data_IF_614518923991
#
_entry.id   IF_614518923991
#
_cell.length_a   1.000
_cell.length_b   1.000
_cell.length_c   1.000
_cell.angle_alpha   90.00
_cell.angle_beta   90.00
_cell.angle_gamma   90.00
#
_symmetry.space_group_name_H-M   'P 1'
#
loop_
_entity.id
_entity.type
_entity.pdbx_description
1 polymer ?
#
# COMPACT_ATOMS: atom_id res chain seq x y z
N UNK A 1 -0.22 -18.98 -10.87
CA UNK A 1 0.47 -17.84 -11.44
C UNK A 1 0.26 -17.78 -13.09
N UNK A 2 0.21 -19.16 -13.65
CA UNK A 2 -0.63 -19.32 -15.14
C UNK A 2 -2.20 -18.73 -15.57
N UNK A 3 -2.50 -18.24 -14.36
CA UNK A 3 -3.72 -17.44 -14.36
C UNK A 3 -3.72 -16.10 -15.08
N UNK A 4 -2.82 -15.18 -15.14
CA UNK A 4 -2.83 -13.76 -14.94
C UNK A 4 -2.29 -13.81 -16.44
N UNK A 5 -1.52 -15.04 -16.94
CA UNK A 5 -1.24 -15.00 -18.19
C UNK A 5 -2.11 -15.00 -19.89
N UNK A 6 -2.98 -16.23 -19.40
CA UNK A 6 -4.37 -16.59 -19.75
C UNK A 6 -5.36 -15.95 -19.56
N UNK A 7 -5.40 -14.97 -18.95
CA UNK A 7 -6.98 -13.83 -19.02
C UNK A 7 -6.36 -12.54 -19.28
N UNK A 8 -7.44 -11.91 -19.86
CA UNK A 8 -7.19 -10.38 -20.43
C UNK A 8 -7.24 -9.68 -18.87
N UNK A 9 -8.30 -10.18 -18.10
CA UNK A 9 -8.22 -9.56 -16.86
C UNK A 9 -8.42 -10.50 -15.51
N UNK A 10 -8.12 -10.27 -14.01
CA UNK A 10 -8.51 -11.07 -13.16
C UNK A 10 -8.25 -10.31 -12.09
N UNK A 11 -9.61 -11.08 -10.76
CA UNK A 11 -9.54 -10.18 -9.86
C UNK A 11 -8.93 -11.20 -8.88
N UNK A 12 -7.95 -10.31 -7.79
CA UNK A 12 -7.27 -11.75 -6.48
C UNK A 12 -8.11 -10.64 -5.52
N UNK A 13 -8.52 -11.54 -4.42
CA UNK A 13 -8.48 -10.99 -3.24
C UNK A 13 -7.83 -11.75 -2.40
N UNK A 14 -7.53 -11.21 -1.34
CA UNK A 14 -6.39 -11.62 -0.13
C UNK A 14 -6.80 -10.62 0.97
N UNK A 15 -6.60 -10.96 2.16
CA UNK A 15 -6.35 -10.19 3.46
C UNK A 15 -4.78 -9.25 2.83
N UNK A 16 -5.12 -8.41 3.77
CA UNK A 16 -3.66 -7.12 3.80
C UNK A 16 -2.74 -8.25 4.51
N UNK A 17 -1.35 -8.00 4.28
CA UNK A 17 -0.21 -9.11 4.78
C UNK A 17 -0.15 -9.72 4.05
N UNK A 18 -1.07 -10.79 3.33
CA UNK A 18 -0.79 -12.01 2.46
C UNK A 18 0.36 -11.98 1.11
N UNK A 19 0.78 -10.54 0.95
CA UNK A 19 1.82 -10.72 -0.07
C UNK A 19 1.48 -10.22 -1.39
N UNK A 20 -0.07 -9.71 -1.93
CA UNK A 20 -0.34 -9.11 -2.99
C UNK A 20 0.19 -7.95 -3.38
N UNK A 21 0.12 -6.57 -3.01
CA UNK A 21 0.69 -5.55 -3.68
C UNK A 21 2.61 -6.17 -3.35
N UNK A 22 3.55 -7.03 -3.06
CA UNK A 22 4.58 -7.31 -3.27
C UNK A 22 4.89 -8.07 -3.87
N UNK A 23 3.92 -9.25 -4.63
CA UNK A 23 4.58 -10.87 -4.66
C UNK A 23 3.71 -10.35 -6.46
N UNK A 24 2.54 -9.98 -6.48
CA UNK A 24 2.28 -10.44 -7.82
C UNK A 24 2.74 -9.69 -8.97
N UNK A 25 3.20 -7.92 -8.62
CA UNK A 25 4.35 -7.22 -9.94
C UNK A 25 4.96 -8.00 -10.23
N UNK A 26 5.95 -9.08 -9.28
CA UNK A 26 7.18 -9.57 -9.24
C UNK A 26 6.93 -11.30 -10.73
N UNK A 27 5.86 -11.56 -9.97
CA UNK A 27 5.10 -12.51 -10.75
C UNK A 27 5.23 -12.19 -12.38
N UNK A 28 4.42 -11.12 -12.83
CA UNK A 28 3.76 -10.58 -14.17
C UNK A 28 5.65 -10.13 -14.87
N UNK A 29 6.42 -10.10 -14.04
CA UNK A 29 7.93 -9.83 -14.75
C UNK A 29 8.32 -10.89 -15.00
N UNK A 30 8.40 -11.99 -14.36
CA UNK A 30 8.61 -13.66 -14.28
C UNK A 30 7.98 -13.65 -15.35
N UNK A 31 7.13 -13.34 -15.75
CA UNK A 31 5.90 -13.76 -17.29
C UNK A 31 6.25 -13.03 -18.38
N UNK A 32 6.81 -13.00 -18.01
CA UNK A 32 7.86 -11.71 -19.48
C UNK A 32 6.83 -10.61 -20.04
N UNK A 33 5.79 -9.77 -18.85
CA UNK A 33 4.87 -8.93 -19.02
C UNK A 33 5.63 -7.83 -18.83
N UNK A 34 7.09 -7.78 -18.71
CA UNK A 34 7.92 -6.02 -18.56
C UNK A 34 8.73 -6.05 -19.72
N UNK A 35 8.66 -7.28 -20.90
CA UNK A 35 8.89 -7.14 -22.03
C UNK A 35 8.53 -5.85 -22.85
N UNK A 36 9.36 -5.21 -23.33
CA UNK A 36 8.93 -3.68 -24.38
C UNK A 36 8.10 -2.68 -23.50
N UNK A 37 8.04 -2.73 -21.83
CA UNK A 37 6.87 -2.00 -21.53
C UNK A 37 6.91 -2.54 -20.16
N UNK A 38 6.47 -1.98 -19.17
CA UNK A 38 6.55 -1.84 -17.82
C UNK A 38 4.83 -2.55 -17.43
N UNK A 39 5.36 -3.51 -15.86
CA UNK A 39 4.45 -3.66 -15.17
C UNK A 39 3.41 -2.29 -14.27
N UNK A 40 2.81 -1.76 -14.66
CA UNK A 40 1.86 -0.82 -13.35
C UNK A 40 1.36 -1.27 -12.48
N UNK A 41 1.97 -0.82 -11.00
CA UNK A 41 0.82 -0.98 -9.77
C UNK A 41 0.41 0.34 -9.05
N UNK A 42 -0.68 0.43 -9.51
CA UNK A 42 -1.52 1.93 -9.13
C UNK A 42 -2.03 0.94 -7.12
N UNK A 43 -1.64 2.87 -6.51
CA UNK A 43 -1.98 3.13 -5.32
C UNK A 43 -2.79 3.78 -5.12
N UNK A 44 -4.01 3.87 -4.08
CA UNK A 44 -4.80 5.23 -3.90
C UNK A 44 -3.83 6.13 -2.77
N UNK A 45 -2.70 5.27 -2.37
CA UNK A 45 -2.13 6.34 -1.27
C UNK A 45 -0.21 6.51 -1.67
N UNK A 46 -0.22 7.85 -1.83
CA UNK A 46 1.53 7.80 -2.26
C UNK A 46 2.62 7.28 -1.48
N UNK A 47 2.26 7.30 0.00
CA UNK A 47 3.41 6.18 0.92
C UNK A 47 3.36 4.87 0.47
N UNK A 48 2.14 4.27 0.29
CA UNK A 48 1.91 2.55 -0.13
C UNK A 48 3.02 2.52 -1.23
N UNK A 49 2.81 3.49 -2.53
CA UNK A 49 3.53 3.50 -3.70
C UNK A 49 4.86 3.12 -3.79
N UNK A 50 6.04 4.51 -2.45
CA UNK A 50 6.57 4.87 -2.40
C UNK A 50 7.16 3.69 -1.68
N UNK A 51 6.96 3.05 -0.63
CA UNK A 51 7.30 2.23 0.44
C UNK A 51 7.14 0.63 -0.32
N UNK A 52 6.22 0.86 -0.65
CA UNK A 52 6.24 -0.81 -1.89
C UNK A 52 7.09 -1.15 -2.69
N UNK A 53 7.47 0.41 -3.31
CA UNK A 53 8.69 0.22 -4.64
C UNK A 53 10.17 0.26 -3.79
N UNK A 54 10.31 0.44 -2.49
CA UNK A 54 11.13 0.36 -1.63
C UNK A 54 11.70 -0.99 -1.00
N UNK A 55 10.64 -1.20 -1.16
CA UNK A 55 10.42 -2.99 -0.40
C UNK A 55 10.71 -4.27 -1.84
N UNK A 56 9.68 -3.70 -2.74
CA UNK A 56 9.98 -4.67 -3.90
C UNK A 56 12.05 -4.73 -4.75
N UNK A 57 12.13 -3.35 -4.36
CA UNK A 57 13.33 -3.12 -5.09
C UNK A 57 14.38 -3.92 -3.91
N UNK A 58 14.37 -3.73 -3.10
CA UNK A 58 15.32 -4.69 -1.78
C UNK A 58 14.60 -6.45 -2.04
N UNK A 59 13.57 -6.61 -2.44
CA UNK A 59 13.34 -8.01 -2.80
C UNK A 59 13.83 -8.35 -3.79
N UNK A 60 13.69 -7.71 -4.82
CA UNK A 60 14.31 -8.33 -6.11
C UNK A 60 15.89 -7.88 -6.38
N UNK A 61 16.63 -7.58 -5.08
CA UNK A 61 17.78 -7.04 -5.21
C UNK A 61 18.37 -6.01 -5.83
N UNK A 62 17.43 -4.74 -6.00
CA UNK A 62 17.69 -3.82 -7.32
C UNK A 62 17.65 -2.52 -6.39
N UNK A 63 19.06 -1.74 -6.95
CA UNK A 63 17.89 -0.60 -6.63
C UNK A 63 17.31 -0.10 -7.06
N UNK A 64 16.88 1.19 -6.07
CA UNK A 64 15.06 2.01 -6.58
C UNK A 64 15.85 2.64 -7.86
N UNK A 65 14.69 3.08 -8.37
CA UNK A 65 14.83 3.58 -9.81
C UNK A 65 15.26 2.48 -10.93
N UNK A 66 16.15 1.15 -10.75
CA UNK A 66 16.58 0.55 -11.74
C UNK A 66 15.11 -0.69 -11.90
N UNK A 67 15.26 -1.85 -11.72
CA UNK A 67 14.28 -2.85 -11.83
C UNK A 67 13.26 -2.33 -11.89
N UNK A 68 12.74 -1.79 -10.91
CA UNK A 68 12.16 -1.09 -9.77
C UNK A 68 11.65 0.18 -9.33
N UNK A 69 10.91 1.07 -9.54
CA UNK A 69 10.61 2.60 -9.54
C UNK A 69 9.43 2.77 -9.29
N UNK A 70 9.11 4.53 -8.49
CA UNK A 70 7.62 4.82 -8.43
C UNK A 70 7.84 6.17 -9.27
N UNK A 71 6.41 6.50 -9.26
CA UNK A 71 5.75 8.02 -9.56
C UNK A 71 4.53 8.20 -8.78
N UNK A 72 5.00 9.24 -8.44
CA UNK A 72 3.51 9.85 -7.28
C UNK A 72 4.15 11.45 -7.94
N UNK A 73 3.19 12.27 -7.16
CA UNK A 73 2.76 13.56 -7.88
C UNK A 73 4.27 14.22 -7.09
N UNK A 74 4.42 14.89 -8.01
CA UNK A 74 6.00 15.74 -7.84
C UNK A 74 7.55 14.80 -7.58
N UNK A 75 7.22 13.84 -7.54
CA UNK A 75 8.40 12.82 -7.48
C UNK A 75 8.47 11.67 -8.39
N UNK A 76 9.07 11.19 -8.83
CA UNK A 76 9.75 10.15 -9.99
C UNK A 76 10.94 9.61 -9.74
N UNK A 77 11.17 8.36 -9.29
CA UNK A 77 12.21 7.40 -9.26
C UNK A 77 12.34 6.33 -10.11
N UNK A 78 12.51 6.32 -11.19
CA UNK A 78 12.73 5.14 -12.39
C UNK A 78 13.62 5.84 -13.87
N UNK A 79 13.73 4.58 -14.90
CA UNK A 79 14.76 4.76 -15.23
C UNK A 79 14.63 4.19 -16.79
N UNK A 80 15.00 3.78 -17.78
CA UNK A 80 14.56 2.89 -18.58
C UNK A 80 14.86 1.49 -18.38
N UNK A 81 15.37 0.73 -17.68
CA UNK A 81 16.05 -0.59 -16.71
C UNK A 81 14.50 -0.88 -16.21
N UNK A 82 13.78 0.15 -15.88
CA UNK A 82 12.24 -0.18 -14.90
C UNK A 82 11.21 -1.05 -15.69
N UNK A 83 11.18 -2.07 -14.35
CA UNK A 83 10.30 -2.75 -15.66
C UNK A 83 8.87 -3.30 -14.19
N UNK A 84 9.05 -2.93 -13.27
CA UNK A 84 7.72 -2.35 -12.28
C UNK A 84 7.91 -0.84 -11.68
N UNK A 85 7.01 -0.40 -12.26
CA UNK A 85 6.48 1.19 -11.23
C UNK A 85 5.42 0.78 -10.83
N UNK A 86 5.64 1.02 -9.52
CA UNK A 86 4.37 1.56 -8.37
C UNK A 86 4.17 3.02 -8.40
N UNK A 87 2.88 3.68 -8.67
CA UNK A 87 2.35 4.81 -9.06
C UNK A 87 0.98 5.54 -8.22
N UNK A 88 0.85 6.55 -8.07
CA UNK A 88 -0.48 6.65 -7.51
C UNK A 88 -1.63 6.87 -8.56
N UNK A 89 -2.91 6.47 -8.45
CA UNK A 89 -4.22 6.27 -9.45
C UNK A 89 -4.31 7.39 -10.23
N UNK A 90 -3.96 8.89 -9.70
CA UNK A 90 -3.84 9.46 -10.56
C UNK A 90 -3.05 10.50 -11.17
N UNK A 91 -1.95 9.67 -11.15
CA UNK A 91 -0.50 9.34 -11.95
C UNK A 91 -1.08 8.66 -13.27
N UNK A 92 -1.76 7.79 -13.30
CA UNK A 92 -2.01 6.64 -14.24
C UNK A 92 -3.12 7.15 -15.17
N UNK A 93 -3.70 7.98 -14.18
CA UNK A 93 -5.03 8.69 -14.96
C UNK A 93 -4.20 9.70 -16.10
N UNK A 94 -3.58 10.62 -15.24
CA UNK A 94 -3.24 11.66 -15.64
C UNK A 94 -2.19 10.87 -17.25
N UNK A 95 -1.56 9.94 -16.97
CA UNK A 95 -0.88 9.30 -18.66
C UNK A 95 -1.80 8.88 -19.11
N UNK A 96 -3.05 8.55 -18.80
CA UNK A 96 -4.20 7.64 -19.50
C UNK A 96 -5.00 9.11 -20.49
N UNK A 97 -4.93 10.21 -20.10
CA UNK A 97 -4.92 11.67 -20.74
C UNK A 97 -4.16 11.77 -21.64
N UNK A 98 -2.93 11.92 -21.83
CA UNK A 98 -1.80 12.05 -23.06
C UNK A 98 -2.03 10.50 -24.05
N UNK A 99 -1.83 9.49 -23.28
CA UNK A 99 -1.94 7.87 -23.92
C UNK A 99 -2.94 7.61 -23.53
N UNK A 100 -4.07 7.62 -24.54
CA UNK A 100 -5.41 6.76 -23.93
C UNK A 100 -5.44 5.15 -24.35
N UNK A 101 -4.51 4.97 -25.03
CA UNK A 101 -4.11 3.40 -25.08
C UNK A 101 -3.09 3.00 -24.01
N UNK A 102 -2.54 3.89 -23.04
CA UNK A 102 -1.23 3.17 -21.81
C UNK A 102 -0.17 2.32 -22.65
N UNK A 103 0.36 2.40 -23.88
CA UNK A 103 1.03 1.92 -24.80
C UNK A 103 2.46 1.48 -23.84
N UNK A 104 2.86 1.88 -22.72
CA UNK A 104 3.73 1.74 -22.18
C UNK A 104 4.13 0.81 -21.12
N UNK A 105 2.59 0.19 -21.13
CA UNK A 105 2.26 -0.36 -20.09
C UNK A 105 1.96 -1.96 -20.83
N UNK A 106 1.74 -3.10 -20.44
CA UNK A 106 1.71 -4.60 -20.88
C UNK A 106 0.35 -5.16 -19.76
N UNK A 107 0.79 -4.53 -17.98
CA UNK A 107 -0.18 -5.15 -17.05
C UNK A 107 -0.23 -3.29 -16.31
N UNK A 108 -1.70 -3.65 -16.17
CA UNK A 108 -1.97 -2.99 -14.89
C UNK A 108 -2.04 -3.40 -13.62
N UNK A 109 -1.76 -3.37 -12.70
CA UNK A 109 -2.07 -3.79 -11.26
C UNK A 109 -3.12 -2.82 -10.33
N UNK A 110 -4.55 -2.90 -10.44
CA UNK A 110 -5.19 -1.56 -9.81
C UNK A 110 -5.00 -2.16 -8.06
N UNK A 111 -4.60 -1.98 -7.10
CA UNK A 111 -4.32 -2.36 -6.05
C UNK A 111 -5.15 -1.82 -5.03
N UNK A 112 -5.51 -2.16 -3.87
CA UNK A 112 -6.51 -1.88 -2.57
C UNK A 112 -7.52 -0.68 -3.27
N UNK A 113 -7.87 -1.77 -4.31
CA UNK A 113 -9.40 -1.52 -5.28
C UNK A 113 -10.86 -1.23 -4.48
N UNK A 114 -10.26 -1.63 -3.15
CA UNK A 114 -11.57 -1.76 -1.98
C UNK A 114 -11.79 -0.77 -1.15
N UNK A 115 -10.69 -0.11 -1.48
CA UNK A 115 -10.97 1.80 -0.97
C UNK A 115 -11.99 2.40 -1.65
N UNK A 116 -12.57 1.94 -3.21
CA UNK A 116 -13.33 2.49 -3.41
C UNK A 116 -13.16 4.15 -4.10
N UNK A 117 -11.88 4.85 -4.19
CA UNK A 117 -12.18 6.00 -4.24
C UNK A 117 -12.13 6.56 -5.63
N UNK A 118 -12.37 7.82 -6.04
CA UNK A 118 -13.07 8.52 -6.87
C UNK A 118 -12.30 8.11 -8.41
N UNK A 119 -10.43 8.35 -8.03
CA UNK A 119 -9.61 7.74 -8.43
C UNK A 119 -9.85 6.64 -9.44
N UNK A 120 -10.18 5.60 -8.27
CA UNK A 120 -9.62 4.26 -8.82
C UNK A 120 -11.11 3.93 -9.61
N UNK A 121 -12.08 4.09 -9.37
CA UNK A 121 -13.54 3.74 -10.28
C UNK A 121 -13.45 4.46 -11.15
N UNK A 122 -12.60 5.80 -11.70
CA UNK A 122 -12.24 6.45 -13.03
C UNK A 122 -11.01 5.28 -13.72
N UNK A 123 -10.25 4.98 -13.17
CA UNK A 123 -9.24 4.97 -13.27
C UNK A 123 -9.80 3.29 -14.55
N UNK A 124 -10.66 2.36 -13.51
CA UNK A 124 -10.60 1.08 -13.80
C UNK A 124 -11.90 1.05 -15.21
N UNK A 125 -12.14 2.12 -15.18
CA UNK A 125 -13.40 2.52 -16.32
C UNK A 125 -12.49 2.49 -17.69
N UNK A 126 -11.36 3.38 -17.52
CA UNK A 126 -10.88 3.89 -18.47
C UNK A 126 -9.29 2.33 -18.99
N UNK A 127 -9.32 1.65 -17.93
CA UNK A 127 -8.32 0.90 -18.63
C UNK A 127 -9.26 -0.41 -18.90
N UNK A 128 -10.60 -0.41 -18.85
CA UNK A 128 -11.56 -1.34 -19.71
C UNK A 128 -11.59 -0.96 -20.94
N UNK A 129 -11.95 0.61 -20.95
CA UNK A 129 -11.79 1.28 -22.57
C UNK A 129 -10.65 0.70 -22.97
N UNK A 130 -9.34 0.98 -22.08
CA UNK A 130 -8.07 0.85 -23.12
C UNK A 130 -8.24 -0.77 -23.85
N UNK A 131 -8.05 -1.44 -23.00
CA UNK A 131 -8.26 -2.90 -22.89
C UNK A 131 -9.19 -3.09 -24.44
N UNK A 132 -10.41 -2.83 -24.34
CA UNK A 132 -11.36 -2.80 -25.63
C UNK A 132 -10.78 -2.17 -26.70
N UNK A 133 -10.19 -1.29 -26.69
CA UNK A 133 -9.57 -0.23 -28.24
C UNK A 133 -8.66 -0.67 -28.53
N UNK A 134 -7.85 -1.43 -27.08
CA UNK A 134 -6.02 -2.09 -28.03
C UNK A 134 -6.77 -3.15 -28.95
N UNK A 135 -7.45 -4.27 -28.27
CA UNK A 135 -8.18 -5.31 -28.55
C UNK A 135 -9.07 -5.30 -30.30
N UNK A 136 -9.23 -3.99 -30.79
CA UNK A 136 -9.87 -3.76 -31.74
C UNK A 136 -8.64 -3.54 -33.24
N UNK A 137 -7.47 -2.40 -31.97
CA UNK A 137 -6.99 -1.96 -33.09
C UNK A 137 -5.39 -2.69 -32.94
N UNK A 138 -5.59 -4.28 -32.36
CA UNK A 138 -4.48 -5.31 -32.62
C UNK A 138 -3.60 -5.03 -32.43
N UNK A 139 -3.12 -3.90 -31.13
CA UNK A 139 -2.08 -3.86 -30.27
C UNK A 139 -2.19 -4.94 -29.27
N UNK A 140 -1.15 -4.77 -28.83
CA UNK A 140 -0.20 -6.18 -27.70
C UNK A 140 -1.27 -5.83 -26.45
N UNK A 141 -2.46 -6.67 -26.11
CA UNK A 141 -3.23 -6.37 -25.42
C UNK A 141 -2.94 -6.46 -23.79
N UNK A 142 -3.19 -5.40 -23.29
CA UNK A 142 -3.15 -4.76 -21.80
C UNK A 142 -3.74 -5.81 -20.85
N UNK A 143 -3.30 -6.37 -20.32
CA UNK A 143 -3.80 -7.20 -19.26
C UNK A 143 -3.94 -6.47 -17.63
N UNK A 144 -5.22 -6.91 -16.99
CA UNK A 144 -5.59 -6.42 -16.05
C UNK A 144 -5.28 -7.18 -14.60
N UNK A 145 -5.15 -6.54 -13.46
CA UNK A 145 -5.01 -7.46 -12.40
C UNK A 145 -5.26 -6.43 -11.22
N UNK A 146 -6.98 -6.77 -10.94
CA UNK A 146 -7.38 -5.93 -9.83
C UNK A 146 -7.61 -6.69 -8.24
N UNK A 147 -6.71 -6.16 -7.14
CA UNK A 147 -6.95 -6.51 -6.21
C UNK A 147 -7.18 -5.92 -5.24
N UNK A 148 -7.64 -6.77 -4.13
CA UNK A 148 -8.46 -6.24 -3.31
C UNK A 148 -8.64 -7.06 -1.75
N UNK A 149 -8.96 -6.59 -0.52
CA UNK A 149 -9.31 -7.43 0.77
C UNK A 149 -10.30 -7.68 0.78
N UNK A 150 -11.41 -7.42 0.29
CA UNK A 150 -12.63 -7.63 0.61
C UNK A 150 -13.74 -8.62 -0.39
N UNK A 151 -14.65 -9.13 -0.27
CA UNK A 151 -15.37 -9.89 -0.53
C UNK A 151 -16.15 -8.92 -1.62
N UNK A 152 -16.01 -7.78 -2.07
CA UNK A 152 -16.79 -7.52 -3.21
C UNK A 152 -16.46 -7.77 -4.45
N UNK A 153 -15.50 -8.56 -4.56
CA UNK A 153 -14.67 -9.41 -6.14
C UNK A 153 -15.59 -9.16 -6.82
N UNK A 154 -16.83 -9.89 -6.79
CA UNK A 154 -18.19 -10.29 -7.56
C UNK A 154 -18.76 -8.72 -8.61
N UNK A 155 -18.55 -7.63 -7.62
CA UNK A 155 -18.94 -6.78 -8.70
C UNK A 155 -17.49 -6.18 -9.68
N UNK A 156 -16.19 -6.28 -9.42
CA UNK A 156 -15.47 -6.56 -9.99
C UNK A 156 -15.56 -7.21 -10.73
N UNK A 157 -15.75 -8.73 -10.88
CA UNK A 157 -16.11 -9.22 -11.63
C UNK A 157 -17.07 -8.90 -12.62
N UNK A 158 -18.15 -9.40 -12.53
CA UNK A 158 -19.28 -8.75 -13.06
C UNK A 158 -18.78 -7.45 -14.27
N UNK A 159 -18.48 -6.17 -13.81
CA UNK A 159 -17.88 -5.15 -14.70
C UNK A 159 -16.99 -5.50 -15.25
N UNK A 160 -15.65 -6.48 -15.38
CA UNK A 160 -15.25 -7.13 -15.94
C UNK A 160 -15.23 -8.28 -16.85
N UNK A 161 -16.73 -8.33 -17.45
CA UNK A 161 -17.08 -9.27 -18.36
C UNK A 161 -17.17 -10.64 -17.80
N UNK A 162 -17.29 -11.00 -15.84
CA UNK A 162 -17.29 -12.04 -15.51
C UNK A 162 -16.00 -12.61 -14.95
N UNK A 163 -15.28 -11.81 -14.93
CA UNK A 163 -13.19 -11.60 -14.90
C UNK A 163 -13.00 -13.03 -13.74
N UNK A 164 -12.44 -13.66 -14.14
CA UNK A 164 -12.47 -14.90 -12.74
C UNK A 164 -11.37 -14.20 -11.80
N UNK A 165 -12.22 -14.91 -10.48
CA UNK A 165 -11.91 -14.27 -9.22
C UNK A 165 -10.76 -15.37 -8.58
N UNK A 166 -10.08 -15.07 -7.84
CA UNK A 166 -9.38 -16.01 -7.28
C UNK A 166 -8.97 -15.60 -5.70
N UNK A 167 -8.98 -16.73 -4.57
CA UNK A 167 -8.68 -16.12 -3.49
C UNK A 167 -7.10 -16.51 -3.15
N UNK A 168 -6.58 -15.46 -2.50
CA UNK A 168 -5.51 -15.92 -1.94
C UNK A 168 -5.37 -16.05 -0.44
N UNK A 169 -5.26 -17.28 0.18
CA UNK A 169 -5.08 -17.38 2.38
C UNK A 169 -4.30 -16.68 2.65
N UNK A 170 -4.49 -15.50 3.17
CA UNK A 170 -3.66 -15.15 4.53
C UNK A 170 -3.80 -16.00 5.57
N UNK A 171 -2.26 -15.61 6.74
CA UNK A 171 -2.49 -16.39 7.56
C UNK A 171 -2.62 -15.17 8.60
N UNK A 172 -3.75 -15.31 9.25
CA UNK A 172 -3.69 -14.08 10.41
C UNK A 172 -3.30 -15.07 12.08
N UNK A 173 -2.74 -14.28 12.70
CA UNK A 173 -2.57 -14.43 13.55
C UNK A 173 -3.93 -14.18 14.90
N UNK A 174 -3.94 -15.07 15.94
CA UNK A 174 -5.01 -14.70 16.90
C UNK A 174 -4.89 -13.00 17.50
N UNK A 175 -5.87 -12.25 17.36
CA UNK A 175 -5.68 -10.83 18.18
C UNK A 175 -6.60 -10.96 19.20
N UNK A 176 -5.62 -10.59 20.03
CA UNK A 176 -6.76 -10.61 21.94
C UNK A 176 -7.50 -8.65 22.03
N UNK A 177 -8.87 -8.87 21.68
CA UNK A 177 -9.42 -7.77 21.81
C UNK A 177 -9.70 -7.33 23.42
N UNK A 178 -9.61 -6.42 23.82
CA UNK A 178 -10.03 -5.23 25.18
C UNK A 178 -10.41 -4.02 24.98
N UNK A 179 -11.17 -3.98 25.88
CA UNK A 179 -12.31 -2.90 25.83
C UNK A 179 -12.44 -2.12 27.07
N UNK A 180 -11.54 -0.95 27.06
CA UNK A 180 -12.05 0.12 27.95
C UNK A 180 -13.31 0.38 28.82
N UNK A 181 -13.54 0.72 29.95
CA UNK A 181 -14.40 1.03 30.38
C UNK A 181 -14.11 3.17 30.36
N UNK A 182 -14.59 3.18 29.90
CA UNK A 182 -14.24 4.87 29.81
C UNK A 182 -15.13 5.72 30.50
N UNK A 183 -14.84 6.18 31.75
CA UNK A 183 -15.40 7.36 32.61
C UNK A 183 -16.31 8.60 31.45
N UNK A 184 -17.17 8.58 31.77
CA UNK A 184 -18.02 9.33 31.06
C UNK A 184 -17.75 11.14 31.20
N UNK A 185 -17.18 11.45 32.50
CA UNK A 185 -16.65 12.33 32.52
C UNK A 185 -15.23 12.44 32.26
N UNK A 186 -14.53 11.94 31.91
CA UNK A 186 -13.55 12.02 31.62
C UNK A 186 -13.29 11.51 29.66
N UNK A 187 -13.68 11.61 28.92
CA UNK A 187 -14.01 11.35 27.40
C UNK A 187 -12.39 11.89 26.86
N UNK A 188 -11.46 12.24 27.63
CA UNK A 188 -10.21 13.00 26.91
C UNK A 188 -9.38 11.28 26.18
N UNK A 189 -9.77 11.24 25.05
CA UNK A 189 -9.05 9.74 24.34
C UNK A 189 -7.35 10.20 24.25
N UNK A 190 -7.16 11.29 24.03
CA UNK A 190 -5.98 11.03 23.60
C UNK A 190 -4.96 10.95 24.93
N UNK A 191 -5.77 11.77 26.03
CA UNK A 191 -4.77 11.61 27.32
C UNK A 191 -5.58 10.04 27.83
N UNK A 192 -6.35 9.10 27.52
CA UNK A 192 -6.32 7.98 27.68
C UNK A 192 -5.65 6.54 26.69
N UNK A 193 -5.18 7.16 25.67
CA UNK A 193 -4.19 6.92 24.50
C UNK A 193 -2.32 6.95 25.52
N UNK A 194 -2.46 8.06 25.97
CA UNK A 194 -1.01 8.17 27.07
C UNK A 194 -0.93 6.95 27.60
N UNK A 195 -2.29 6.78 28.65
CA UNK A 195 -2.63 5.97 29.62
C UNK A 195 -2.82 4.40 28.83
N UNK A 196 -3.44 3.96 28.18
CA UNK A 196 -2.52 2.45 27.79
C UNK A 196 -1.29 2.00 27.23
N UNK A 197 -1.21 3.40 26.49
CA UNK A 197 0.39 3.12 26.20
C UNK A 197 0.95 3.13 27.11
N UNK A 198 1.37 3.50 28.23
CA UNK A 198 2.33 3.55 29.64
C UNK A 198 1.75 1.70 30.17
N UNK A 199 0.44 1.44 30.25
CA UNK A 199 0.48 0.08 30.66
C UNK A 199 0.87 -0.74 29.96
N UNK A 200 0.55 -0.85 28.86
CA UNK A 200 1.32 -1.87 27.89
C UNK A 200 2.68 -1.88 27.88
N UNK A 201 3.41 -0.65 27.79
CA UNK A 201 4.97 -0.32 28.05
C UNK A 201 5.16 -1.32 28.97
N UNK A 202 4.56 -1.37 30.53
CA UNK A 202 4.70 -1.83 31.52
C UNK A 202 4.93 -3.58 31.38
N UNK A 203 4.00 -4.12 30.64
CA UNK A 203 3.26 -5.03 30.84
C UNK A 203 3.38 -5.89 30.26
N UNK A 204 3.55 -5.58 28.62
CA UNK A 204 3.95 -6.29 27.74
C UNK A 204 5.92 -6.51 27.13
N UNK A 205 5.88 -7.90 26.29
CA UNK A 205 7.60 -7.79 26.38
C UNK A 205 8.20 -6.20 25.68
N UNK A 206 9.43 -5.95 25.93
CA UNK A 206 10.27 -4.97 25.04
C UNK A 206 10.64 -4.85 23.84
N UNK A 207 10.10 -5.93 23.48
CA UNK A 207 10.77 -6.01 21.99
C UNK A 207 10.11 -5.67 21.22
N UNK A 208 8.48 -5.79 21.60
CA UNK A 208 7.49 -5.21 20.59
C UNK A 208 6.97 -3.79 20.10
N UNK A 209 6.04 -3.45 19.44
CA UNK A 209 5.89 -2.38 18.53
C UNK A 209 4.53 -1.64 19.31
N UNK A 210 4.37 -0.52 18.88
CA UNK A 210 2.74 0.16 19.00
C UNK A 210 2.18 0.83 17.82
N UNK A 211 1.11 0.35 17.42
CA UNK A 211 0.48 1.36 16.56
C UNK A 211 -0.78 2.18 16.95
N UNK A 212 -0.97 2.88 16.95
CA UNK A 212 -1.80 3.76 17.32
C UNK A 212 -2.48 5.15 16.14
N UNK A 213 -3.63 4.42 16.48
CA UNK A 213 -4.59 5.27 15.30
C UNK A 213 -5.50 6.80 16.35
N UNK A 214 -4.97 8.12 15.89
CA UNK A 214 -5.44 8.60 16.20
C UNK A 214 -5.97 9.97 15.22
N UNK A 215 -7.26 10.63 15.39
CA UNK A 215 -7.65 11.26 14.20
C UNK A 215 -7.16 12.45 13.59
N UNK A 216 -6.36 13.24 14.17
CA UNK A 216 -5.28 14.57 13.44
C UNK A 216 -3.87 14.40 13.96
N UNK A 217 -3.25 15.50 13.02
CA UNK A 217 -1.88 15.56 13.38
C UNK A 217 -1.92 16.46 14.27
N UNK A 218 -3.24 17.23 15.29
CA UNK A 218 -2.48 18.09 16.37
C UNK A 218 -2.64 17.15 17.39
N UNK A 219 -3.31 16.13 17.57
CA UNK A 219 -3.08 15.16 18.16
C UNK A 219 -2.13 14.09 18.41
N UNK A 220 -1.83 13.50 17.05
CA UNK A 220 -0.60 13.06 16.79
C UNK A 220 0.81 12.94 17.70
N UNK A 221 0.86 14.17 17.22
CA UNK A 221 2.00 15.87 17.46
C UNK A 221 2.20 15.66 19.24
N UNK A 222 0.56 15.80 19.65
CA UNK A 222 0.54 15.93 21.08
C UNK A 222 1.07 14.51 22.22
N UNK A 223 0.57 13.44 21.32
CA UNK A 223 1.06 11.96 22.01
C UNK A 223 1.90 12.08 21.61
N UNK A 224 2.94 12.21 20.70
CA UNK A 224 4.04 11.91 21.04
C UNK A 224 5.11 12.83 21.07
N UNK A 225 4.66 14.19 21.21
CA UNK A 225 5.21 14.87 22.49
C UNK A 225 5.49 14.37 23.90
N UNK A 226 4.04 14.11 24.77
CA UNK A 226 3.87 13.75 25.55
C UNK A 226 4.50 12.39 26.51
N UNK A 227 4.94 11.50 25.25
CA UNK A 227 5.30 10.31 25.39
C UNK A 227 6.90 10.73 25.44
N UNK A 228 7.58 11.61 24.50
CA UNK A 228 9.33 11.80 25.04
C UNK A 228 9.35 12.85 26.31
N UNK A 229 8.21 13.29 26.79
CA UNK A 229 8.74 13.89 27.71
C UNK A 229 8.66 12.81 29.08
N UNK A 230 7.53 11.57 28.72
CA UNK A 230 7.50 10.54 30.07
C UNK A 230 8.57 9.61 30.10
N UNK A 231 9.36 9.64 28.55
CA UNK A 231 10.55 9.05 28.29
C UNK A 231 11.71 8.72 29.35
N UNK A 232 11.94 10.00 30.09
CA UNK A 232 12.56 10.11 31.29
C UNK A 232 12.26 9.70 32.38
N UNK A 233 11.13 8.62 32.85
CA UNK A 233 10.59 7.78 33.73
C UNK A 233 10.54 6.36 33.18
N UNK A 234 10.80 5.90 31.66
CA UNK A 234 10.96 4.70 31.28
C UNK A 234 12.92 4.15 32.06
N UNK A 235 12.61 2.95 31.87
CA UNK A 235 13.73 2.21 31.76
C UNK A 235 14.53 2.17 30.57
N UNK A 236 13.11 1.87 29.42
CA UNK A 236 13.38 1.60 28.15
C UNK A 236 12.46 2.67 27.60
N UNK A 237 13.02 3.79 26.84
CA UNK A 237 12.54 4.92 26.40
C UNK A 237 11.83 4.21 25.12
N UNK A 238 10.45 4.70 24.42
CA UNK A 238 9.59 4.85 23.68
C UNK A 238 10.20 5.62 22.67
N UNK A 239 10.57 5.12 21.35
CA UNK A 239 10.51 5.97 20.17
C UNK A 239 9.38 6.47 19.73
N UNK A 240 8.70 7.69 19.59
CA UNK A 240 7.29 7.93 19.09
C UNK A 240 7.72 8.23 18.02
N UNK A 241 7.04 7.41 16.70
CA UNK A 241 7.72 8.10 15.32
C UNK A 241 5.88 8.82 14.99
N UNK A 242 5.51 9.69 14.50
CA UNK A 242 4.58 10.39 14.23
C UNK A 242 4.19 9.83 12.79
N UNK A 243 2.92 10.07 12.47
CA UNK A 243 2.71 9.58 11.00
C UNK A 243 1.33 9.70 10.31
N UNK A 244 1.16 10.99 9.88
CA UNK A 244 0.33 11.68 8.74
C UNK A 244 0.51 11.95 7.92
N UNK A 245 -0.55 12.13 6.89
CA UNK A 245 -0.28 12.58 5.20
C UNK A 245 0.25 13.84 4.97
N UNK A 246 0.23 15.03 5.87
CA UNK A 246 1.29 16.60 5.20
C UNK A 246 2.78 16.11 5.43
N UNK A 247 3.25 14.98 6.14
CA UNK A 247 4.32 14.70 6.37
C UNK A 247 5.72 15.13 5.30
N UNK A 248 6.45 15.13 4.66
CA UNK A 248 7.81 14.68 3.89
C UNK A 248 7.60 13.06 3.79
N UNK A 249 8.24 12.68 2.57
CA UNK A 249 8.48 11.03 2.28
C UNK A 249 9.48 10.83 3.13
N UNK A 250 10.64 11.29 3.23
CA UNK A 250 11.82 10.90 3.93
C UNK A 250 10.60 10.72 5.68
N UNK A 251 10.29 11.59 6.26
CA UNK A 251 10.16 11.77 7.45
C UNK A 251 8.79 10.68 7.70
N UNK A 252 8.05 10.10 6.51
CA UNK A 252 7.06 8.72 6.58
C UNK A 252 7.87 7.64 6.76
N UNK A 253 8.83 7.70 6.02
CA UNK A 253 9.41 6.43 5.81
C UNK A 253 10.50 5.95 7.16
N UNK A 254 10.58 7.44 8.18
CA UNK A 254 10.83 6.74 9.16
C UNK A 254 10.20 5.31 10.00
N UNK A 255 8.49 5.55 9.66
CA UNK A 255 7.73 4.54 10.24
C UNK A 255 7.87 3.16 10.16
N UNK A 256 8.80 3.41 9.60
CA UNK A 256 9.36 1.77 8.74
C UNK A 256 11.02 1.35 9.25
N UNK A 257 11.44 2.33 9.71
CA UNK A 257 13.21 2.03 9.81
C UNK A 257 13.27 1.06 11.44
N UNK A 258 13.98 0.44 11.92
CA UNK A 258 14.57 -0.05 13.13
C UNK A 258 14.38 1.25 14.05
N UNK A 259 13.86 0.97 15.56
CA UNK A 259 13.98 2.09 16.14
C UNK A 259 15.51 1.97 16.79
N UNK A 260 15.82 3.36 17.17
CA UNK A 260 17.46 3.19 17.53
C UNK A 260 18.16 2.55 18.75
N UNK A 261 19.65 2.46 18.92
CA UNK A 261 19.82 0.74 19.73
C UNK A 261 19.46 0.94 20.87
N UNK A 262 19.44 2.30 21.57
CA UNK A 262 19.14 2.87 22.76
C UNK A 262 17.15 2.65 23.23
N UNK A 263 16.83 2.74 22.17
CA UNK A 263 15.41 2.80 22.05
C UNK A 263 14.70 0.87 21.83
N UNK A 264 13.87 0.48 22.86
CA UNK A 264 13.16 -0.48 22.36
C UNK A 264 12.14 -1.12 22.27
N UNK A 265 11.44 0.01 21.94
CA UNK A 265 9.80 0.29 21.65
C UNK A 265 9.50 1.49 20.70
N UNK A 266 8.87 0.53 19.44
CA UNK A 266 8.92 2.01 18.51
C UNK A 266 6.97 2.21 18.21
#
# INVERSE_FOLDING_TARGET
MNVIHRNETVVLIGETGCGKSTQVSQFCVRMGHAENGFVGVTQPRRLAAVSLAHRVAWEMKSTLGQKVGYRVRFEKEMSESTKIVYLTDGILLREAIHDPLLKAYNTVIVDEAHERSLNTDILLNILRLCQRQRKESNLRLLRIVIMSATLEAKLFSTYFNNAPVYVIRGWTFPVEIFHAELNPENADYVYNTLVCIKDLHQEEPISDHFLVFLTGREEIETVARKLRELNKHFTAPIYPVPLFAAMSATSQMKAFEPPPEVCFWK
#
